data_IF_438284886926
#
_entry.id   IF_438284886926
#
_cell.length_a   1.000
_cell.length_b   1.000
_cell.length_c   1.000
_cell.angle_alpha   90.00
_cell.angle_beta   90.00
_cell.angle_gamma   90.00
#
_symmetry.space_group_name_H-M   'P 1'
#
loop_
_entity.id
_entity.type
_entity.pdbx_description
1 polymer ?
#
# COMPACT_ATOMS: atom_id res chain seq x y z
N UNK A 1 -21.58 -21.67 -5.95
CA UNK A 1 -20.48 -20.97 -5.87
C UNK A 1 -20.47 -19.53 -5.09
N UNK A 2 -19.79 -20.04 -3.36
CA UNK A 2 -20.07 -18.68 -2.52
C UNK A 2 -19.48 -17.63 -3.60
N UNK A 3 -20.06 -16.79 -3.27
CA UNK A 3 -19.25 -15.38 -4.18
C UNK A 3 -18.12 -15.26 -3.71
N UNK A 4 -17.01 -14.95 -4.35
CA UNK A 4 -15.52 -14.50 -4.11
C UNK A 4 -15.70 -13.42 -3.78
N UNK A 5 -15.12 -13.67 -2.11
CA UNK A 5 -14.81 -12.26 -1.40
C UNK A 5 -14.05 -11.49 -1.98
N UNK A 6 -14.72 -10.36 -2.42
CA UNK A 6 -14.06 -8.86 -2.78
C UNK A 6 -12.81 -8.62 -1.60
N UNK A 7 -11.96 -8.69 -1.80
CA UNK A 7 -10.90 -8.56 -0.76
C UNK A 7 -10.74 -7.13 -0.84
N UNK A 8 -11.16 -6.38 0.66
CA UNK A 8 -11.33 -4.96 0.87
C UNK A 8 -9.87 -3.96 0.20
N UNK A 9 -10.47 -2.93 -0.14
CA UNK A 9 -8.82 -1.82 -0.30
C UNK A 9 -8.06 -1.68 0.62
N UNK A 10 -8.66 -1.91 1.80
CA UNK A 10 -8.24 -1.69 3.28
C UNK A 10 -6.87 -2.95 3.51
N UNK A 11 -7.65 -4.59 3.13
CA UNK A 11 -6.82 -5.47 3.26
C UNK A 11 -6.00 -5.17 2.14
N UNK A 12 -6.08 -5.08 0.97
CA UNK A 12 -4.80 -5.25 0.19
C UNK A 12 -3.77 -3.86 0.39
N UNK A 13 -3.91 -3.24 1.28
CA UNK A 13 -3.31 -2.18 1.83
C UNK A 13 -2.04 -2.71 2.67
N UNK A 14 -3.10 -3.15 3.77
CA UNK A 14 -2.17 -4.06 4.54
C UNK A 14 -1.10 -5.41 4.48
N UNK A 15 -2.17 -6.19 2.92
CA UNK A 15 -0.87 -7.27 2.60
C UNK A 15 0.19 -6.17 1.84
N UNK A 16 -0.10 -5.06 1.20
CA UNK A 16 1.35 -4.45 0.76
C UNK A 16 1.91 -4.27 1.87
N UNK A 17 1.41 -3.52 2.95
CA UNK A 17 2.18 -3.30 4.17
C UNK A 17 3.61 -3.99 4.66
N UNK A 18 3.08 -5.06 4.31
CA UNK A 18 3.42 -6.70 5.33
C UNK A 18 4.70 -7.30 4.22
N UNK A 19 4.10 -7.07 2.51
CA UNK A 19 5.24 -7.51 1.69
C UNK A 19 6.19 -6.33 1.38
N UNK A 20 5.87 -4.75 1.95
CA UNK A 20 6.97 -4.17 2.04
C UNK A 20 8.23 -4.12 2.92
N UNK A 21 8.15 -4.42 4.24
CA UNK A 21 8.56 -4.74 5.33
C UNK A 21 9.00 -6.03 4.99
N UNK A 22 8.71 -7.33 4.35
CA UNK A 22 9.59 -7.92 4.17
C UNK A 22 10.36 -7.88 2.91
N UNK A 23 10.29 -6.81 2.23
CA UNK A 23 11.36 -6.44 1.24
C UNK A 23 12.45 -5.47 1.17
N UNK A 24 11.90 -4.51 2.14
CA UNK A 24 12.69 -3.38 2.96
C UNK A 24 13.20 -3.88 3.90
N UNK A 25 13.95 -4.57 5.26
CA UNK A 25 13.83 -4.87 6.26
C UNK A 25 14.35 -4.00 7.32
N UNK A 26 15.36 -2.88 6.74
CA UNK A 26 16.07 -1.86 6.95
C UNK A 26 15.00 -0.70 7.57
N UNK A 27 13.93 -0.97 7.23
CA UNK A 27 13.12 0.35 6.76
C UNK A 27 12.32 0.05 8.24
N UNK A 28 12.10 1.09 9.22
CA UNK A 28 11.04 1.38 10.08
C UNK A 28 9.68 1.26 9.64
N UNK A 29 8.95 0.36 10.83
CA UNK A 29 7.60 0.09 10.66
C UNK A 29 6.68 1.53 10.44
N UNK A 30 6.93 2.35 11.83
CA UNK A 30 6.07 3.53 11.74
C UNK A 30 6.31 4.13 10.18
N UNK A 31 7.44 4.72 9.90
CA UNK A 31 7.39 4.60 8.23
C UNK A 31 7.04 4.52 7.55
N UNK A 32 6.82 3.22 7.47
CA UNK A 32 6.04 2.50 6.15
C UNK A 32 4.82 2.96 6.42
N UNK A 33 3.91 2.66 7.55
CA UNK A 33 2.31 3.05 7.38
C UNK A 33 2.19 4.23 7.55
N UNK A 34 2.96 5.20 7.99
CA UNK A 34 2.93 6.51 7.39
C UNK A 34 2.87 7.02 5.73
N UNK A 35 4.32 6.76 5.20
CA UNK A 35 4.82 6.59 3.94
C UNK A 35 3.17 5.96 2.76
N UNK A 36 2.38 5.01 3.45
CA UNK A 36 1.56 4.13 2.58
C UNK A 36 0.23 5.11 2.77
N UNK A 37 0.15 5.48 4.24
CA UNK A 37 -0.93 6.07 4.23
C UNK A 37 -0.91 7.84 3.71
N UNK A 38 -0.16 8.35 3.50
CA UNK A 38 0.09 9.61 2.87
C UNK A 38 0.10 9.28 1.54
N UNK A 39 0.52 8.27 0.89
CA UNK A 39 0.50 8.33 -0.73
C UNK A 39 -1.11 7.53 -0.97
N UNK A 40 -1.40 6.59 0.00
CA UNK A 40 -3.20 6.64 -0.15
C UNK A 40 -4.50 7.58 -0.06
N UNK A 41 -3.70 8.47 0.93
CA UNK A 41 -4.65 9.61 1.40
C UNK A 41 -5.15 10.56 0.25
N UNK A 42 -4.09 10.77 -1.19
CA UNK A 42 -3.84 11.60 -2.09
C UNK A 42 -4.59 11.01 -2.97
N UNK A 43 -5.54 9.96 -3.01
CA UNK A 43 -6.57 9.04 -3.90
C UNK A 43 -8.60 8.95 -2.97
N UNK A 44 -7.67 10.35 -2.05
CA UNK A 44 -9.30 10.37 -1.09
C UNK A 44 -10.34 10.34 -2.20
N UNK A 45 -10.20 11.21 -3.01
CA UNK A 45 -11.29 12.32 -3.77
C UNK A 45 -11.49 11.09 -4.85
N UNK A 46 -10.67 10.41 -5.53
CA UNK A 46 -10.96 9.45 -6.50
C UNK A 46 -12.08 8.29 -6.32
N UNK A 47 -12.92 8.29 -7.53
CA UNK A 47 -13.85 7.30 -8.04
C UNK A 47 -14.04 6.00 -8.20
N UNK A 48 -12.50 5.64 -8.45
CA UNK A 48 -12.37 4.36 -9.02
C UNK A 48 -11.27 4.00 -7.75
N UNK A 49 -11.91 3.31 -7.66
CA UNK A 49 -10.92 2.39 -6.01
C UNK A 49 -10.06 1.31 -6.20
N UNK A 50 -10.58 0.44 -7.16
CA UNK A 50 -9.73 -0.97 -7.31
C UNK A 50 -7.97 -0.74 -7.77
N UNK A 51 -7.68 0.20 -8.33
CA UNK A 51 -6.03 0.64 -8.32
C UNK A 51 -5.37 1.33 -7.82
N UNK A 52 -5.81 1.85 -6.71
CA UNK A 52 -5.26 2.47 -5.82
C UNK A 52 -4.35 1.74 -4.74
N UNK A 53 -4.57 0.49 -4.45
CA UNK A 53 -3.52 -0.68 -3.30
C UNK A 53 -2.19 -0.29 -4.65
N UNK A 54 -2.57 -0.72 -5.97
CA UNK A 54 -1.24 -0.92 -6.87
C UNK A 54 -1.15 0.35 -7.23
N UNK A 55 -1.34 0.99 -7.27
CA UNK A 55 -0.69 2.78 -7.17
C UNK A 55 0.15 3.40 -5.70
N UNK A 56 -0.88 2.96 -4.75
CA UNK A 56 0.23 3.25 -3.31
C UNK A 56 1.10 2.31 -3.70
N UNK A 57 1.01 1.36 -3.79
CA UNK A 57 3.02 0.05 -4.00
C UNK A 57 3.46 0.18 -4.79
N UNK A 58 3.24 0.99 -6.28
CA UNK A 58 4.22 1.48 -6.41
C UNK A 58 5.24 2.67 -6.34
N UNK A 59 3.95 3.36 -5.69
CA UNK A 59 4.66 5.11 -5.18
C UNK A 59 5.52 4.66 -4.09
N UNK A 60 5.08 3.77 -3.27
CA UNK A 60 6.18 3.72 -1.81
C UNK A 60 7.03 3.02 -1.99
N UNK A 61 7.14 1.97 -3.23
CA UNK A 61 8.57 0.76 -3.39
C UNK A 61 9.47 2.28 -4.06
N UNK A 62 8.92 3.08 -4.79
CA UNK A 62 9.92 4.13 -5.64
C UNK A 62 10.65 5.02 -4.92
N UNK A 63 9.88 5.44 -3.63
CA UNK A 63 10.49 6.31 -2.29
C UNK A 63 11.35 5.43 -1.40
N UNK A 64 10.88 3.89 -1.08
CA UNK A 64 11.65 3.32 -0.19
C UNK A 64 12.96 2.77 -1.07
N UNK A 65 13.17 2.40 -2.57
CA UNK A 65 14.19 2.33 -3.05
C UNK A 65 14.89 3.75 -3.48
N UNK A 66 14.67 4.78 -3.61
CA UNK A 66 15.55 6.22 -2.99
C UNK A 66 16.01 6.48 -1.78
N UNK A 67 15.65 5.59 -0.61
CA UNK A 67 16.21 5.99 0.42
C UNK A 67 17.49 4.87 1.31
N UNK A 68 17.20 3.48 0.46
CA UNK A 68 17.82 2.39 0.42
C UNK A 68 19.45 2.69 -0.24
#
# INVERSE_FOLDING_TARGET
MPPRARISEQTRIAEIERRLMEQFPEVNATFLDETVREHHSRFAASPIRDFIPLLVEKRVRQELTRLA
#
